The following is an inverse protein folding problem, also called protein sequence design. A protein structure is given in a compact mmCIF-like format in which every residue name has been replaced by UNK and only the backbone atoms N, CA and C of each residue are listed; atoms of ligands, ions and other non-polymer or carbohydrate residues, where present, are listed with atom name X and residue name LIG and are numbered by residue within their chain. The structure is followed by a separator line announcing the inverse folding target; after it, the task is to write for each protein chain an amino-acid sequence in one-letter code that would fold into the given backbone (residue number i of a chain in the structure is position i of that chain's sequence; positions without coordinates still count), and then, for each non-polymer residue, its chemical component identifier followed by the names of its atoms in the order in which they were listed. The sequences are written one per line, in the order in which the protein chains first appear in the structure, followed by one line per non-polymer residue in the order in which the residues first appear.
data_IF_874773063779
#
_entry.id   IF_874773063779
#
_cell.length_a   1.000
_cell.length_b   1.000
_cell.length_c   1.000
_cell.angle_alpha   90.00
_cell.angle_beta   90.00
_cell.angle_gamma   90.00
#
_symmetry.space_group_name_H-M   'P 1'
#
loop_
_entity.id
_entity.type
_entity.pdbx_description
1 polymer ?
#
# COMPACT_ATOMS: atom_id res chain seq x y z
N UNK A 1 9.22 73.50 -28.69
CA UNK A 1 9.28 72.89 -29.74
C UNK A 1 10.02 71.40 -29.14
N UNK A 2 9.96 70.03 -28.97
CA UNK A 2 9.18 69.38 -29.39
C UNK A 2 9.38 68.16 -28.49
N UNK A 3 8.13 67.36 -28.00
CA UNK A 3 8.03 66.39 -27.01
C UNK A 3 8.68 65.16 -27.52
N UNK A 4 9.51 64.56 -27.57
CA UNK A 4 9.66 62.99 -28.24
C UNK A 4 9.29 61.84 -26.95
N UNK A 5 7.78 61.80 -26.63
CA UNK A 5 7.57 60.07 -25.85
C UNK A 5 8.11 59.06 -26.25
N UNK A 6 8.91 58.55 -25.72
CA UNK A 6 9.21 57.13 -26.10
C UNK A 6 8.43 56.22 -25.54
N UNK A 7 7.32 55.55 -26.17
CA UNK A 7 6.02 54.08 -25.42
C UNK A 7 6.95 53.17 -25.65
N UNK A 8 7.75 52.96 -24.42
CA UNK A 8 8.29 51.43 -24.57
C UNK A 8 7.25 50.64 -24.18
N UNK A 9 6.79 49.93 -25.22
CA UNK A 9 5.48 48.72 -24.97
C UNK A 9 6.46 47.56 -24.68
N UNK A 10 6.80 47.25 -23.54
CA UNK A 10 7.72 45.97 -23.44
C UNK A 10 6.04 44.85 -22.96
N UNK A 11 6.12 44.29 -23.96
CA UNK A 11 5.27 42.74 -23.83
C UNK A 11 5.48 41.98 -22.85
N UNK A 12 4.83 41.78 -22.33
CA UNK A 12 4.75 40.96 -20.71
C UNK A 12 3.90 39.77 -21.17
N UNK A 13 5.22 38.61 -22.07
CA UNK A 13 4.77 37.10 -22.69
C UNK A 13 4.39 36.39 -20.96
N UNK A 14 2.87 36.40 -20.25
CA UNK A 14 2.71 35.54 -19.87
C UNK A 14 2.58 34.25 -20.24
N UNK A 15 3.94 33.55 -19.55
CA UNK A 15 4.26 32.03 -19.91
C UNK A 15 3.51 31.52 -18.76
N UNK A 16 2.13 31.33 -18.89
CA UNK A 16 1.40 30.57 -17.92
C UNK A 16 1.66 28.60 -17.79
N UNK A 17 2.13 28.51 -17.25
CA UNK A 17 3.01 27.65 -16.53
C UNK A 17 2.18 26.76 -16.00
N UNK A 18 0.86 26.42 -17.29
CA UNK A 18 0.09 24.96 -16.96
C UNK A 18 0.92 23.67 -16.00
N UNK A 19 1.47 23.97 -15.19
CA UNK A 19 1.78 22.53 -14.29
C UNK A 19 1.26 21.62 -14.45
N UNK A 20 1.89 20.49 -15.26
CA UNK A 20 1.11 19.36 -15.79
C UNK A 20 0.82 18.79 -14.00
N UNK A 21 -0.55 19.02 -13.96
CA UNK A 21 -1.50 18.87 -12.66
C UNK A 21 -1.47 17.54 -13.47
N UNK A 22 -1.50 16.12 -12.40
CA UNK A 22 -2.38 15.25 -12.40
C UNK A 22 -1.80 13.72 -13.26
N UNK A 23 -0.50 13.16 -12.36
CA UNK A 23 -0.58 11.75 -12.85
C UNK A 23 -1.66 10.84 -11.82
N UNK A 24 -3.27 11.54 -12.28
CA UNK A 24 -4.65 10.66 -11.27
C UNK A 24 -4.01 9.79 -10.35
N UNK A 25 -3.62 9.70 -9.15
CA UNK A 25 -3.82 8.33 -8.25
C UNK A 25 -4.60 8.96 -7.48
N UNK A 26 -5.41 7.85 -6.71
CA UNK A 26 -6.78 8.35 -6.16
C UNK A 26 -5.40 8.54 -4.92
N UNK A 27 -5.83 9.81 -3.78
CA UNK A 27 -5.35 9.39 -2.87
C UNK A 27 -5.60 8.96 -1.50
N UNK A 28 -4.39 7.95 -1.07
CA UNK A 28 -5.23 7.18 0.07
C UNK A 28 -5.01 7.42 1.36
N UNK A 29 -3.94 8.25 1.43
CA UNK A 29 -4.05 9.35 2.48
C UNK A 29 -3.45 10.41 2.84
N UNK A 30 -3.76 11.42 3.61
CA UNK A 30 -3.49 12.44 4.42
C UNK A 30 -2.97 12.09 5.43
N UNK A 31 -1.14 12.28 5.89
CA UNK A 31 -0.38 11.92 7.16
C UNK A 31 -0.36 13.20 7.67
N UNK A 32 -0.12 13.61 8.81
CA UNK A 32 0.50 14.95 9.45
C UNK A 32 1.14 14.51 10.46
N UNK A 33 2.46 14.71 10.04
CA UNK A 33 3.73 14.76 11.24
C UNK A 33 3.91 16.15 12.11
N UNK A 34 3.21 16.19 12.73
CA UNK A 34 2.60 17.54 13.84
C UNK A 34 3.85 18.29 14.36
N UNK A 35 5.15 17.33 14.65
CA UNK A 35 5.96 17.64 15.24
C UNK A 35 7.22 18.75 14.49
N UNK A 36 7.39 18.16 13.00
CA UNK A 36 7.69 18.64 12.31
C UNK A 36 7.43 19.57 10.87
N UNK A 37 6.06 19.88 11.17
CA UNK A 37 5.63 20.69 10.34
C UNK A 37 5.18 20.80 8.88
N UNK A 38 4.91 19.24 9.06
CA UNK A 38 5.10 18.96 7.86
C UNK A 38 3.26 17.95 7.15
N UNK A 39 3.13 17.62 5.76
CA UNK A 39 2.31 16.82 5.79
C UNK A 39 2.74 15.98 4.46
N UNK A 40 2.00 14.63 4.12
CA UNK A 40 2.47 13.95 3.77
C UNK A 40 1.13 13.40 2.97
N UNK A 41 0.88 13.75 1.71
CA UNK A 41 0.09 12.91 1.00
C UNK A 41 0.18 12.12 0.04
N UNK A 42 -0.51 11.13 0.78
CA UNK A 42 0.30 9.40 0.07
C UNK A 42 -0.71 8.78 -1.57
N UNK A 43 -0.27 8.66 -2.33
CA UNK A 43 -1.58 8.22 -3.79
C UNK A 43 -0.85 6.84 -4.50
N UNK A 44 -2.06 6.00 -4.40
CA UNK A 44 -1.68 4.60 -5.33
C UNK A 44 -1.84 5.44 -6.92
N UNK A 45 -0.69 4.73 -7.19
CA UNK A 45 -0.68 4.95 -8.46
C UNK A 45 -1.40 3.71 -9.58
N UNK A 46 -1.88 2.43 -8.21
CA UNK A 46 -2.75 2.12 -8.82
C UNK A 46 -3.60 0.82 -7.22
N UNK A 47 -4.81 0.71 -7.91
CA UNK A 47 -5.52 0.58 -6.73
C UNK A 47 -4.70 -0.47 -6.01
N UNK A 48 -4.51 -0.59 -4.78
CA UNK A 48 -3.93 -2.02 -3.93
C UNK A 48 -4.90 -3.55 -4.08
N UNK A 49 -3.60 -4.60 -4.78
CA UNK A 49 -4.20 -6.07 -5.01
C UNK A 49 -3.57 -6.55 -4.65
N UNK A 50 -3.16 -8.07 -4.04
CA UNK A 50 -2.43 -9.37 -3.54
C UNK A 50 -1.89 -9.23 -4.50
N UNK A 51 -0.85 -10.10 -4.29
CA UNK A 51 0.71 -11.14 -5.48
C UNK A 51 1.18 -9.97 -6.09
N UNK A 52 0.86 -8.71 -6.33
CA UNK A 52 1.24 -8.23 -7.28
C UNK A 52 2.42 -7.07 -6.58
N UNK A 53 3.51 -6.43 -7.13
CA UNK A 53 4.21 -5.72 -6.87
C UNK A 53 3.01 -4.16 -7.06
N UNK A 54 2.88 -3.13 -6.15
CA UNK A 54 2.56 -1.85 -6.00
C UNK A 54 3.41 -0.65 -5.65
N UNK A 55 3.17 0.31 -6.98
CA UNK A 55 3.86 1.87 -6.29
C UNK A 55 2.60 2.66 -5.75
N UNK A 56 3.24 3.56 -4.36
CA UNK A 56 2.81 4.52 -3.94
C UNK A 56 4.11 5.79 -4.10
N UNK A 57 2.77 7.32 -4.35
CA UNK A 57 3.47 8.29 -4.54
C UNK A 57 3.12 8.96 -3.06
N UNK A 58 4.73 9.71 -2.47
CA UNK A 58 4.46 10.12 -1.46
C UNK A 58 4.85 11.55 -2.08
N UNK A 59 4.00 12.65 -1.17
CA UNK A 59 4.33 14.31 -1.43
C UNK A 59 4.18 14.94 -0.53
N UNK A 60 5.21 15.25 -0.30
CA UNK A 60 5.52 15.70 1.62
C UNK A 60 5.25 17.85 0.97
N UNK A 61 4.65 17.97 2.20
CA UNK A 61 4.28 19.51 2.00
C UNK A 61 4.49 20.04 3.64
N UNK A 62 4.70 21.23 3.22
CA UNK A 62 4.60 22.25 4.24
C UNK A 62 3.14 22.30 5.26
N UNK A 63 3.04 23.36 6.25
CA UNK A 63 1.69 23.54 6.52
C UNK A 63 1.19 24.93 6.04
N UNK A 64 1.72 25.23 4.81
CA UNK A 64 0.84 26.12 3.81
C UNK A 64 0.54 25.11 2.71
N UNK A 65 1.12 24.24 2.46
CA UNK A 65 0.27 23.18 1.11
C UNK A 65 1.39 23.24 0.14
N UNK A 66 2.47 23.80 -0.31
CA UNK A 66 3.68 23.99 -0.81
C UNK A 66 4.77 22.61 -0.81
N UNK A 67 5.38 21.71 -1.76
CA UNK A 67 6.07 20.83 -1.81
C UNK A 67 7.04 21.36 -1.07
N UNK A 68 7.75 20.28 -0.39
CA UNK A 68 8.81 20.58 0.42
C UNK A 68 9.55 19.77 0.68
N UNK A 69 11.31 19.76 1.44
CA UNK A 69 11.68 18.34 1.64
C UNK A 69 11.24 18.23 2.84
N UNK A 70 11.34 16.38 3.04
CA UNK A 70 10.97 16.14 4.25
C UNK A 70 12.07 16.73 5.36
N UNK A 71 11.94 16.47 6.84
CA UNK A 71 12.64 17.12 7.60
C UNK A 71 13.80 15.94 7.94
N UNK A 72 13.56 15.04 7.45
CA UNK A 72 14.32 13.41 7.62
C UNK A 72 14.51 12.73 6.76
N UNK A 73 15.06 11.39 6.93
CA UNK A 73 14.91 10.46 5.96
C UNK A 73 13.25 9.88 6.03
N UNK A 74 12.57 9.43 4.64
CA UNK A 74 11.58 8.69 4.81
C UNK A 74 12.02 7.36 4.46
N UNK A 75 11.16 6.32 5.34
CA UNK A 75 10.95 5.11 4.86
C UNK A 75 9.53 4.38 5.13
N UNK A 76 9.28 3.69 4.58
CA UNK A 76 7.58 3.20 4.55
C UNK A 76 8.22 1.14 4.69
N UNK A 77 6.90 0.84 5.75
CA UNK A 77 6.92 -0.78 5.69
C UNK A 77 5.56 -0.83 5.31
N UNK A 78 5.11 -2.06 5.70
CA UNK A 78 3.70 -2.47 5.10
C UNK A 78 3.89 -3.21 6.34
N UNK A 79 2.33 -4.07 7.45
CA UNK A 79 2.28 -4.43 8.61
C UNK A 79 1.01 -4.92 8.45
N UNK A 80 -0.02 -6.23 8.77
CA UNK A 80 -0.86 -6.66 9.06
C UNK A 80 -0.23 -7.59 9.98
N UNK A 81 -1.81 -7.50 11.36
CA UNK A 81 -1.62 -8.23 12.69
C UNK A 81 -1.65 -9.90 12.82
N UNK A 82 -1.75 -10.27 11.60
CA UNK A 82 -1.25 -11.98 10.97
C UNK A 82 -0.12 -12.29 10.11
N UNK A 83 0.47 -10.84 9.85
CA UNK A 83 0.90 -11.15 8.38
C UNK A 83 1.98 -9.65 9.01
N UNK A 84 3.83 -10.51 8.65
CA UNK A 84 4.46 -9.13 8.44
C UNK A 84 4.59 -9.19 7.28
N UNK A 85 5.60 -7.86 6.53
CA UNK A 85 5.87 -7.61 5.34
C UNK A 85 7.00 -9.05 5.10
N UNK A 86 6.41 -9.84 3.95
CA UNK A 86 7.79 -10.64 3.34
C UNK A 86 9.29 -10.41 3.43
N UNK A 87 9.77 -11.03 2.57
CA UNK A 87 11.28 -10.68 2.76
C UNK A 87 11.93 -9.43 1.75
N UNK A 88 11.18 -8.44 1.73
CA UNK A 88 11.51 -7.32 0.83
C UNK A 88 10.50 -5.88 1.51
N UNK A 89 11.60 -5.50 1.48
CA UNK A 89 11.49 -3.70 2.29
C UNK A 89 11.08 -3.10 1.14
N UNK A 90 10.19 -2.10 1.41
CA UNK A 90 9.80 -1.08 0.49
C UNK A 90 10.66 -0.17 0.11
N UNK A 91 11.06 0.81 -0.83
CA UNK A 91 12.31 1.10 -1.28
C UNK A 91 11.59 2.63 -1.49
N UNK A 92 12.06 3.57 -0.81
CA UNK A 92 11.87 4.83 -1.09
C UNK A 92 12.62 6.00 -1.87
N UNK A 93 12.29 6.11 -3.33
CA UNK A 93 13.03 7.36 -3.71
C UNK A 93 13.00 8.90 -4.26
N UNK A 94 14.11 9.37 -4.10
CA UNK A 94 13.31 10.79 -4.90
C UNK A 94 12.99 10.87 -6.11
N UNK A 95 11.45 11.49 -6.94
CA UNK A 95 11.09 11.48 -7.94
C UNK A 95 12.17 12.09 -8.94
N UNK A 96 12.86 12.47 -9.87
CA UNK A 96 13.17 12.48 -11.00
C UNK A 96 12.79 13.76 -11.88
N UNK A 97 12.98 15.16 -11.99
CA UNK A 97 12.43 15.83 -13.06
C UNK A 97 12.83 15.77 -14.07
N UNK A 98 12.25 16.59 -15.46
CA UNK A 98 12.91 16.10 -17.00
C UNK A 98 14.48 16.56 -17.09
N UNK A 99 15.44 17.42 -15.82
CA UNK A 99 16.69 17.46 -15.79
C UNK A 99 17.43 16.69 -15.67
N UNK A 100 16.82 15.70 -14.63
CA UNK A 100 17.60 14.32 -13.74
C UNK A 100 18.09 14.74 -12.60
N UNK A 101 17.30 16.06 -12.52
CA UNK A 101 17.48 16.65 -10.70
C UNK A 101 16.28 16.22 -9.92
N UNK A 102 16.60 15.62 -8.33
CA UNK A 102 15.35 15.36 -7.52
C UNK A 102 14.34 16.21 -7.84
N UNK A 103 12.98 15.77 -7.93
CA UNK A 103 11.98 17.15 -7.40
C UNK A 103 11.76 17.16 -5.85
N UNK A 104 11.98 18.47 -5.31
CA UNK A 104 11.42 18.77 -4.28
C UNK A 104 9.66 18.16 -3.57
N UNK A 105 10.09 17.06 -2.12
CA UNK A 105 8.68 16.79 -1.23
C UNK A 105 8.33 16.20 -2.50
N UNK A 106 8.95 14.94 -3.52
CA UNK A 106 8.22 13.78 -4.32
C UNK A 106 9.17 12.43 -4.39
N UNK A 107 8.40 11.52 -3.87
CA UNK A 107 8.84 10.45 -3.77
C UNK A 107 8.58 9.35 -4.37
N UNK A 108 9.01 7.97 -4.82
CA UNK A 108 8.08 7.07 -5.23
C UNK A 108 8.51 6.19 -4.36
N UNK A 109 7.54 4.98 -4.24
CA UNK A 109 7.58 3.83 -2.81
C UNK A 109 7.07 2.54 -4.44
N UNK A 110 8.78 1.45 -4.26
CA UNK A 110 8.12 0.55 -4.62
C UNK A 110 8.60 -0.38 -4.09
N UNK A 111 8.10 -1.63 -4.69
CA UNK A 111 8.02 -3.13 -3.87
C UNK A 111 7.65 -3.14 -2.76
N UNK A 112 6.31 -2.56 -2.33
CA UNK A 112 4.89 -3.26 -1.78
C UNK A 112 4.14 -4.19 -2.56
N UNK A 113 4.40 -5.34 -1.56
CA UNK A 113 3.43 -6.35 -1.90
C UNK A 113 2.72 -7.15 -0.92
N UNK A 114 1.22 -7.23 -0.98
CA UNK A 114 0.62 -7.32 -0.09
C UNK A 114 0.36 -9.33 -0.43
N UNK A 115 0.43 -9.94 0.44
CA UNK A 115 0.40 -11.76 0.22
C UNK A 115 -1.20 -12.27 0.97
N UNK A 116 -2.05 -11.27 1.55
CA UNK A 116 -3.19 -11.89 1.89
C UNK A 116 -4.20 -10.46 1.66
N UNK A 117 -5.72 -10.75 1.16
CA UNK A 117 -6.61 -9.84 1.65
C UNK A 117 -6.90 -9.60 2.83
N UNK A 118 -7.23 -8.37 3.38
CA UNK A 118 -8.04 -8.12 4.38
C UNK A 118 -7.30 -6.71 4.32
N UNK A 119 -7.10 -5.90 6.12
CA UNK A 119 -6.59 -4.78 6.07
C UNK A 119 -5.36 -4.47 6.49
N UNK A 120 -4.38 -3.88 5.45
CA UNK A 120 -3.20 -4.05 6.24
C UNK A 120 -2.61 -2.68 6.59
N UNK A 121 -1.90 -2.39 7.44
CA UNK A 121 -1.25 -1.21 7.79
C UNK A 121 -0.13 -0.65 7.05
N UNK A 122 -0.01 0.69 6.03
CA UNK A 122 1.02 1.27 5.47
C UNK A 122 1.37 2.33 6.26
N UNK A 123 2.67 2.53 6.96
CA UNK A 123 3.16 2.57 8.07
C UNK A 123 4.38 3.95 7.59
N UNK A 124 4.31 5.27 7.33
CA UNK A 124 5.21 6.03 6.57
C UNK A 124 6.10 6.58 8.23
N UNK A 125 7.65 6.66 7.65
CA UNK A 125 8.27 6.75 9.30
C UNK A 125 9.15 7.99 8.27
N UNK A 126 9.12 8.65 9.43
CA UNK A 126 10.58 10.35 9.13
C UNK A 126 11.68 9.57 10.55
N UNK A 127 13.11 9.59 9.96
CA UNK A 127 13.90 9.82 10.52
C UNK A 127 14.48 11.12 11.03
N UNK A 128 14.27 12.24 11.65
CA UNK A 128 15.23 13.44 11.92
C UNK A 128 16.26 13.07 12.51
N UNK A 129 17.67 13.04 12.43
CA UNK A 129 18.70 12.42 12.55
C UNK A 129 19.37 12.78 13.77
N UNK A 130 19.12 11.49 14.82
CA UNK A 130 19.42 11.43 15.95
C UNK A 130 18.28 11.57 17.16
N UNK A 131 17.15 11.80 16.33
CA UNK A 131 15.52 11.83 17.36
C UNK A 131 14.92 10.60 17.30
N UNK A 132 13.81 10.15 17.98
CA UNK A 132 13.30 9.01 17.97
C UNK A 132 12.43 8.83 16.52
N UNK A 133 12.37 8.37 15.69
CA UNK A 133 11.52 7.79 14.49
C UNK A 133 9.90 8.23 15.17
N UNK A 134 9.12 9.12 14.04
CA UNK A 134 8.29 9.76 14.14
C UNK A 134 7.20 8.61 13.12
N UNK A 135 6.13 8.15 13.71
CA UNK A 135 5.29 6.89 12.47
C UNK A 135 4.10 7.43 11.87
N UNK A 136 3.50 8.02 11.06
CA UNK A 136 2.07 7.58 10.54
C UNK A 136 2.03 6.78 9.85
N UNK A 137 0.16 6.24 9.71
CA UNK A 137 -0.12 4.70 9.13
C UNK A 137 -1.34 5.12 8.39
N UNK A 138 -1.80 4.61 7.67
CA UNK A 138 -2.76 4.55 7.14
C UNK A 138 -3.39 2.79 6.73
N UNK A 139 -4.39 2.83 6.34
CA UNK A 139 -4.81 1.35 5.70
C UNK A 139 -4.94 1.32 4.17
N UNK A 140 -4.86 0.36 3.39
CA UNK A 140 -4.70 -0.45 2.52
C UNK A 140 -5.83 -1.62 2.97
N UNK A 141 -7.19 -1.55 2.17
CA UNK A 141 -8.38 -2.17 2.31
C UNK A 141 -8.34 -3.24 1.16
N UNK A 142 -7.43 -4.46 1.30
CA UNK A 142 -7.90 -5.32 -0.02
C UNK A 142 -9.35 -6.42 0.29
N UNK A 143 -10.26 -6.09 1.04
CA UNK A 143 -11.27 -6.75 0.88
C UNK A 143 -11.30 -8.16 1.79
N UNK A 144 -12.13 -9.27 1.52
CA UNK A 144 -12.31 -10.07 2.66
C UNK A 144 -11.44 -11.43 1.32
N UNK A 145 -10.98 -12.45 2.22
CA UNK A 145 -10.37 -13.31 1.15
C UNK A 145 -12.34 -14.20 0.83
N UNK A 146 -12.13 -14.25 -0.64
CA UNK A 146 -12.82 -15.46 -0.71
C UNK A 146 -13.12 -16.92 -0.34
N UNK A 147 -13.49 -16.86 0.50
CA UNK A 147 -13.62 -18.19 1.25
C UNK A 147 -13.99 -19.01 0.21
N UNK A 148 -12.68 -20.10 0.38
CA UNK A 148 -12.69 -21.55 -0.14
C UNK A 148 -14.00 -22.32 -0.61
N UNK A 149 -14.70 -22.43 -1.60
CA UNK A 149 -15.95 -22.84 -1.47
C UNK A 149 -15.91 -24.24 -0.91
N UNK A 150 -14.42 -24.96 -0.75
CA UNK A 150 -14.37 -26.37 -0.30
C UNK A 150 -14.17 -26.11 1.60
N UNK A 151 -13.98 -25.08 2.10
CA UNK A 151 -13.88 -24.78 3.26
C UNK A 151 -15.19 -24.76 3.86
N UNK A 152 -16.16 -24.01 3.27
CA UNK A 152 -17.89 -24.03 3.99
C UNK A 152 -18.81 -25.26 3.69
N UNK A 153 -18.82 -26.20 5.21
CA UNK A 153 -19.45 -26.91 5.57
C UNK A 153 -20.64 -27.29 4.90
N UNK A 154 -21.43 -26.23 4.69
CA UNK A 154 -22.84 -26.11 4.20
C UNK A 154 -22.48 -26.33 2.49
N UNK A 155 -21.43 -26.04 2.10
CA UNK A 155 -21.36 -26.19 0.23
C UNK A 155 -21.90 -26.92 -0.13
N UNK A 156 -22.19 -27.06 -1.32
CA UNK A 156 -22.74 -28.34 -1.77
C UNK A 156 -21.65 -29.89 -2.04
N UNK A 157 -20.76 -29.29 -2.35
CA UNK A 157 -19.81 -29.93 -2.48
C UNK A 157 -19.19 -31.20 -1.47
N UNK A 158 -19.36 -30.10 0.19
CA UNK A 158 -19.29 -30.94 1.14
C UNK A 158 -20.53 -31.73 1.62
N UNK A 159 -21.84 -31.29 1.05
CA UNK A 159 -22.99 -32.27 1.16
C UNK A 159 -23.05 -33.75 0.20
N UNK A 160 -22.46 -33.18 -0.68
CA UNK A 160 -22.28 -34.55 -1.82
C UNK A 160 -21.15 -35.72 -1.48
N UNK A 161 -20.18 -34.95 -0.74
CA UNK A 161 -19.16 -35.50 -0.23
C UNK A 161 -19.44 -37.29 1.04
N UNK A 162 -20.81 -36.08 1.85
CA UNK A 162 -20.57 -36.43 3.28
C UNK A 162 -22.42 -37.84 2.67
N UNK A 163 -22.68 -37.62 1.77
CA UNK A 163 -23.88 -38.35 0.97
C UNK A 163 -23.29 -39.77 0.08
N UNK A 164 -21.66 -39.72 0.17
CA UNK A 164 -21.11 -40.61 -0.54
C UNK A 164 -20.71 -41.35 0.11
N UNK A 165 -20.10 -41.37 1.38
CA UNK A 165 -19.51 -41.80 2.38
C UNK A 165 -20.02 -42.35 2.94
N UNK A 166 -21.24 -42.21 3.41
CA UNK A 166 -22.74 -43.84 4.30
C UNK A 166 -23.10 -44.42 3.50
N UNK A 167 -22.51 -44.74 2.26
CA UNK A 167 -22.59 -46.26 1.65
C UNK A 167 -21.99 -47.14 2.04
N UNK A 168 -20.94 -46.67 2.45
CA UNK A 168 -19.47 -48.07 2.54
C UNK A 168 -19.40 -48.77 3.85
N UNK A 169 -20.35 -48.24 4.76
CA UNK A 169 -19.82 -48.84 6.57
C UNK A 169 -20.87 -50.10 6.67
N UNK A 170 -21.14 -50.32 5.65
CA UNK A 170 -22.24 -52.15 5.98
C UNK A 170 -21.58 -53.31 6.30
N UNK A 171 -20.23 -53.23 5.93
CA UNK A 171 -19.66 -55.09 5.74
C UNK A 171 -18.35 -54.62 6.30
N UNK A 172 -18.21 -55.04 7.54
CA UNK A 172 -17.27 -55.76 8.22
C UNK A 172 -17.51 -55.77 9.51
N UNK A 173 -18.17 -57.42 9.27
CA UNK A 173 -18.73 -58.24 10.51
C UNK A 173 -16.72 -58.96 11.22
N UNK A 174 -16.99 -58.57 12.38
CA UNK A 174 -15.97 -59.10 13.54
C UNK A 174 -16.00 -60.02 13.64
N UNK A 175 -15.06 -61.10 12.96
CA UNK A 175 -14.60 -62.86 12.97
C UNK A 175 -13.98 -62.49 14.85
N UNK A 176 -14.26 -63.09 15.45
CA UNK A 176 -13.65 -63.10 16.71
C UNK A 176 -13.34 -63.99 17.11
N UNK A 177 -11.84 -64.14 17.74
CA UNK A 177 -10.63 -65.14 18.27
C UNK A 177 -10.84 -66.14 18.94
N UNK A 178 -10.92 -67.38 18.86
CA UNK A 178 -10.83 -68.17 20.01
C UNK A 178 -9.97 -68.53 20.93
N UNK A 179 -10.31 -68.17 22.04
CA UNK A 179 -9.07 -68.28 23.03
C UNK A 179 -8.59 -70.20 22.92
N UNK A 180 -7.15 -70.41 23.37
CA UNK A 180 -6.47 -71.59 23.18
C UNK A 180 -6.69 -71.78 25.01
N UNK A 181 -7.16 -73.12 25.00
CA UNK A 181 -7.53 -74.25 25.82
C UNK A 181 -6.16 -74.48 26.54
N UNK A 182 -5.68 -74.01 27.52
CA UNK A 182 -4.34 -74.44 28.54
C UNK A 182 -4.26 -76.00 29.11
N UNK A 183 -3.42 -76.46 28.68
CA UNK A 183 -3.00 -77.60 29.70
C UNK A 183 -3.03 -77.57 30.97
#
# INVERSE_FOLDING_TARGET
MRYFSIVLSLLVLGCTHTAPSTQNGERAAHLEFKQQKILVDAYWKEKPVIDKELKLRLEVRNEAGDLAPPAGDLSVSVWMKTHSYGLVEPTVIPVMNKKGEPQIGVYDVSNIMFMASGQWEVRVYMNVGGEEKVMQKFIADLGEEKQNPMSDPNSPIHQMMNKAGMDHSKHMNHDKPSEPKKP
#
